data_IF_269740724789
#
_entry.id   IF_269740724789
#
_cell.length_a   1.000
_cell.length_b   1.000
_cell.length_c   1.000
_cell.angle_alpha   90.00
_cell.angle_beta   90.00
_cell.angle_gamma   90.00
#
_symmetry.space_group_name_H-M   'P 1'
#
loop_
_entity.id
_entity.type
_entity.pdbx_description
1 polymer ?
#
# COMPACT_ATOMS: atom_id res chain seq x y z
N UNK A 1 -5.97 -31.46 -0.49
CA UNK A 1 -5.71 -30.05 0.12
C UNK A 1 -4.31 -30.21 0.61
N UNK A 2 -3.65 -29.13 -0.42
CA UNK A 2 -1.99 -29.53 0.21
C UNK A 2 -2.34 -27.80 -0.94
N UNK A 3 -2.58 -26.64 -0.93
CA UNK A 3 -2.22 -24.80 -1.98
C UNK A 3 -1.58 -24.31 -0.85
N UNK A 4 -1.58 -24.44 0.29
CA UNK A 4 -1.36 -24.01 1.44
C UNK A 4 1.05 -23.96 1.70
N UNK A 5 1.08 -25.31 1.23
CA UNK A 5 2.75 -25.76 1.21
C UNK A 5 3.47 -24.94 0.09
N UNK A 6 3.15 -24.84 -1.49
CA UNK A 6 3.85 -23.96 -2.31
C UNK A 6 3.88 -22.42 -1.84
N UNK A 7 2.61 -21.90 -1.16
CA UNK A 7 2.92 -20.28 -1.08
C UNK A 7 4.11 -20.04 -0.12
N UNK A 8 4.20 -21.12 0.59
CA UNK A 8 5.53 -20.72 1.91
C UNK A 8 6.82 -20.72 1.28
N UNK A 9 7.13 -21.78 -0.08
CA UNK A 9 8.45 -22.46 -0.47
C UNK A 9 8.63 -20.97 -1.83
N UNK A 10 8.12 -19.55 -2.23
CA UNK A 10 7.96 -18.59 -2.37
C UNK A 10 8.55 -17.45 -1.81
N UNK A 11 8.25 -17.75 -0.12
CA UNK A 11 8.80 -17.04 0.84
C UNK A 11 10.36 -16.53 1.12
N UNK A 12 11.33 -17.56 -0.12
CA UNK A 12 12.78 -17.86 0.21
C UNK A 12 13.40 -16.16 -0.63
N UNK A 13 12.57 -15.55 -1.39
CA UNK A 13 12.85 -14.42 -2.08
C UNK A 13 12.11 -13.02 -1.56
N UNK A 14 12.40 -12.95 -0.19
CA UNK A 14 11.91 -12.11 0.58
C UNK A 14 12.69 -10.28 1.19
N UNK A 15 14.28 -10.13 0.57
CA UNK A 15 14.73 -9.23 1.02
C UNK A 15 15.17 -8.08 -0.05
N UNK A 16 14.85 -8.35 -1.65
CA UNK A 16 15.41 -7.32 -2.55
C UNK A 16 14.80 -6.63 -3.56
N UNK A 17 13.39 -6.91 -3.55
CA UNK A 17 12.25 -6.22 -4.49
C UNK A 17 11.36 -5.27 -3.90
N UNK A 18 11.42 -5.44 -2.64
CA UNK A 18 10.58 -4.35 -2.21
C UNK A 18 11.20 -2.62 -1.67
N UNK A 19 12.91 -2.54 -1.44
CA UNK A 19 13.42 -1.25 -0.79
C UNK A 19 14.19 -0.56 -2.09
N UNK A 20 13.55 -0.01 -2.28
CA UNK A 20 14.39 0.66 -3.41
C UNK A 20 14.07 1.07 -4.61
N UNK A 21 13.58 -0.42 -5.02
CA UNK A 21 13.07 -0.99 -7.10
C UNK A 21 12.09 -0.20 -7.15
N UNK A 22 10.87 -0.11 -6.59
CA UNK A 22 9.34 0.10 -6.64
C UNK A 22 9.52 1.80 -5.88
N UNK A 23 8.94 2.51 -7.30
CA UNK A 23 8.31 3.55 -6.70
C UNK A 23 7.09 3.59 -6.05
N UNK A 24 7.07 4.16 -5.23
CA UNK A 24 5.52 4.06 -4.51
C UNK A 24 5.23 5.77 -4.16
N UNK A 25 4.17 5.71 -4.48
CA UNK A 25 3.24 7.06 -3.88
C UNK A 25 2.78 7.58 -2.76
N UNK A 26 2.81 8.49 -2.33
CA UNK A 26 1.87 8.69 -0.65
C UNK A 26 0.93 9.80 -1.33
N UNK A 27 -0.06 9.69 -1.18
CA UNK A 27 -1.04 10.91 -0.78
C UNK A 27 -0.70 12.13 -0.27
N UNK A 28 -0.92 13.43 -0.17
CA UNK A 28 -0.91 14.46 0.79
C UNK A 28 -1.43 14.18 2.12
N UNK A 29 -3.24 13.29 2.38
CA UNK A 29 -3.83 13.24 3.65
C UNK A 29 -3.09 12.03 4.29
N UNK A 30 -1.72 11.29 3.92
CA UNK A 30 -1.09 9.98 4.49
C UNK A 30 0.51 11.11 4.56
N UNK A 31 0.74 12.12 3.89
CA UNK A 31 2.03 12.61 3.78
C UNK A 31 3.11 12.24 5.28
N UNK A 32 2.77 12.44 6.58
CA UNK A 32 3.47 12.22 7.49
C UNK A 32 3.60 10.64 7.60
N UNK A 33 3.18 9.90 7.11
CA UNK A 33 3.80 8.42 6.64
C UNK A 33 5.20 8.43 6.19
N UNK A 34 5.65 9.46 5.34
CA UNK A 34 6.77 8.99 4.27
C UNK A 34 8.02 9.59 5.12
N UNK A 35 8.40 10.39 6.05
CA UNK A 35 9.42 9.80 6.55
C UNK A 35 9.63 8.52 7.53
N UNK A 36 9.01 7.94 8.08
CA UNK A 36 9.14 6.14 8.36
C UNK A 36 9.09 5.39 7.19
N UNK A 37 8.75 5.73 6.14
CA UNK A 37 8.93 4.97 4.97
C UNK A 37 10.23 4.87 4.37
N UNK A 38 10.77 5.72 4.13
CA UNK A 38 12.09 6.32 4.01
C UNK A 38 13.03 5.83 4.63
N UNK A 39 12.93 5.68 6.15
CA UNK A 39 13.53 4.90 6.95
C UNK A 39 13.59 3.54 7.14
N UNK A 40 12.41 3.15 6.35
CA UNK A 40 12.05 1.60 5.79
C UNK A 40 12.87 1.15 4.94
N UNK A 41 13.48 2.53 4.21
CA UNK A 41 13.85 2.06 2.48
C UNK A 41 13.16 2.13 1.61
N UNK A 42 12.27 2.17 1.86
CA UNK A 42 11.04 2.74 0.14
C UNK A 42 11.65 3.92 -0.48
N UNK A 43 11.32 3.80 -1.72
CA UNK A 43 11.34 5.07 -2.81
C UNK A 43 9.64 5.84 -2.80
N UNK A 44 10.13 6.93 -2.41
CA UNK A 44 8.84 7.31 -1.64
C UNK A 44 8.48 8.81 -2.13
N UNK A 45 7.61 8.85 -3.41
CA UNK A 45 7.31 10.00 -4.29
C UNK A 45 5.85 10.61 -3.87
N UNK A 46 5.74 12.03 -3.58
CA UNK A 46 4.50 13.18 -3.92
C UNK A 46 3.95 13.70 -4.29
N UNK A 47 2.67 13.61 -4.91
CA UNK A 47 1.96 14.32 -5.54
C UNK A 47 2.31 15.61 -4.56
N UNK A 48 1.85 17.04 -5.37
CA UNK A 48 1.80 18.18 -4.91
C UNK A 48 0.70 18.17 -4.35
N UNK A 49 0.25 19.19 -3.38
CA UNK A 49 -1.20 19.72 -2.44
C UNK A 49 -1.86 20.15 -3.62
N UNK A 50 -3.18 19.80 -3.32
CA UNK A 50 -4.25 20.98 -3.94
C UNK A 50 -4.14 20.01 -5.46
N UNK A 51 -3.34 19.09 -6.27
CA UNK A 51 -3.64 18.91 -7.36
C UNK A 51 -4.68 18.02 -7.21
N UNK A 52 -5.52 18.46 -8.50
CA UNK A 52 -6.62 17.68 -8.75
C UNK A 52 -6.49 16.31 -9.01
N UNK A 53 -7.59 14.88 -9.63
CA UNK A 53 -7.04 13.89 -9.52
C UNK A 53 -6.72 13.39 -10.89
N UNK A 54 -7.19 14.08 -11.76
CA UNK A 54 -6.49 13.77 -13.17
C UNK A 54 -5.31 14.52 -13.34
N UNK A 55 -4.68 15.14 -12.19
CA UNK A 55 -3.50 15.70 -12.41
C UNK A 55 -2.25 14.70 -11.99
N UNK A 56 -2.73 14.28 -10.32
CA UNK A 56 -2.22 13.13 -10.02
C UNK A 56 -2.03 11.85 -10.89
N UNK A 57 -3.16 11.42 -11.44
CA UNK A 57 -2.64 10.87 -12.61
C UNK A 57 -1.97 10.60 -13.44
N UNK A 58 -1.84 12.02 -14.13
CA UNK A 58 -0.96 11.99 -14.79
C UNK A 58 0.65 11.86 -14.71
N UNK A 59 0.41 12.70 -13.52
CA UNK A 59 1.82 12.59 -12.75
C UNK A 59 2.09 11.16 -12.41
N UNK A 60 1.60 9.78 -12.01
CA UNK A 60 1.47 8.86 -11.16
C UNK A 60 2.31 8.39 -12.82
N UNK A 61 1.84 8.33 -13.52
CA UNK A 61 2.08 7.72 -15.04
C UNK A 61 3.40 8.41 -15.47
N UNK A 62 4.42 9.58 -15.52
CA UNK A 62 4.99 10.21 -15.84
C UNK A 62 6.05 9.60 -14.89
N UNK A 63 5.89 9.12 -13.99
CA UNK A 63 7.01 9.30 -12.82
C UNK A 63 7.45 7.59 -12.35
N UNK A 64 6.03 6.60 -13.27
CA UNK A 64 6.04 5.06 -13.52
C UNK A 64 5.96 4.51 -11.86
N UNK A 65 4.97 5.43 -11.25
CA UNK A 65 4.82 4.75 -10.30
C UNK A 65 4.29 3.70 -10.75
N UNK A 66 4.38 2.46 -9.64
CA UNK A 66 3.63 1.12 -9.35
C UNK A 66 2.92 1.12 -8.12
N UNK A 67 2.95 1.95 -7.59
CA UNK A 67 1.78 1.95 -6.19
C UNK A 67 1.48 3.30 -6.00
N UNK A 68 0.36 3.34 -5.75
CA UNK A 68 -0.40 4.37 -5.00
C UNK A 68 -0.77 4.12 -3.67
N UNK A 69 -0.63 4.63 -2.77
CA UNK A 69 -1.69 5.16 -1.58
C UNK A 69 -1.87 6.42 -0.82
N UNK A 70 -3.83 6.02 -0.99
CA UNK A 70 -4.45 7.37 -0.96
C UNK A 70 -5.46 6.97 0.13
N UNK A 71 -6.53 8.04 0.91
CA UNK A 71 -7.80 8.06 1.52
C UNK A 71 -8.68 8.21 0.23
N UNK A 72 -8.50 8.95 -0.25
CA UNK A 72 -9.50 9.26 -1.18
C UNK A 72 -9.73 8.65 -2.34
N UNK A 73 -9.89 7.18 -2.25
CA UNK A 73 -9.32 5.88 -3.02
C UNK A 73 -10.53 5.90 -4.15
N UNK A 74 -11.81 6.05 -3.48
CA UNK A 74 -12.85 6.39 -4.64
C UNK A 74 -13.19 6.82 -5.57
N UNK A 75 -12.37 8.11 -5.58
CA UNK A 75 -11.84 9.33 -6.56
C UNK A 75 -10.65 8.94 -7.61
N UNK A 76 -9.84 8.26 -7.27
CA UNK A 76 -8.66 7.77 -7.87
C UNK A 76 -9.29 6.30 -8.72
N UNK A 77 -10.09 5.89 -8.36
CA UNK A 77 -10.49 4.43 -9.04
C UNK A 77 -10.59 4.53 -10.40
N UNK A 78 -11.45 5.99 -10.98
CA UNK A 78 -12.17 6.30 -11.80
C UNK A 78 -11.04 6.48 -13.23
N UNK A 79 -9.94 6.81 -12.63
CA UNK A 79 -9.16 7.22 -14.01
C UNK A 79 -7.97 6.16 -13.61
N UNK A 80 -7.82 5.31 -13.25
CA UNK A 80 -6.57 4.46 -13.11
C UNK A 80 -6.89 3.56 -14.66
N UNK A 81 -5.29 3.19 -14.54
CA UNK A 81 -4.80 2.33 -15.74
C UNK A 81 -4.11 1.24 -15.64
N UNK A 82 -2.26 1.97 -15.13
CA UNK A 82 -1.45 0.93 -14.53
C UNK A 82 -0.86 0.92 -13.34
N UNK A 83 -0.97 1.05 -12.47
CA UNK A 83 -0.63 1.05 -11.02
C UNK A 83 -1.21 0.90 -10.19
N UNK A 84 -1.20 0.09 -9.35
CA UNK A 84 -1.64 -0.56 -7.73
C UNK A 84 -2.80 0.80 -6.95
N UNK A 85 -3.41 0.43 -6.99
CA UNK A 85 -4.48 1.85 -5.58
C UNK A 85 -4.76 1.04 -4.66
N UNK A 86 -4.47 1.70 -3.51
CA UNK A 86 -4.50 0.87 -1.91
C UNK A 86 -4.94 2.36 -1.10
N UNK A 87 -6.58 1.85 -1.02
CA UNK A 87 -7.19 2.63 -0.52
C UNK A 87 -7.28 2.66 1.09
N UNK A 88 -6.55 3.58 1.91
CA UNK A 88 -6.33 3.49 3.49
C UNK A 88 -7.56 4.12 4.19
N UNK A 89 -8.15 3.07 4.90
CA UNK A 89 -9.36 3.42 5.43
C UNK A 89 -8.83 3.41 7.17
N UNK A 90 -7.86 3.94 7.24
CA UNK A 90 -6.95 3.27 8.67
C UNK A 90 -7.02 5.22 9.47
N UNK A 91 -7.15 5.55 10.41
CA UNK A 91 -6.95 6.74 11.22
C UNK A 91 -6.32 6.07 12.35
N UNK A 92 -5.10 5.91 11.88
CA UNK A 92 -3.64 5.96 13.17
C UNK A 92 -2.66 6.49 12.64
N UNK A 93 -2.01 6.79 13.81
CA UNK A 93 -0.46 7.24 13.94
C UNK A 93 -0.11 6.63 13.01
N UNK A 94 0.97 7.62 11.94
CA UNK A 94 1.67 8.06 10.73
C UNK A 94 2.39 6.29 10.74
N UNK A 95 3.12 6.07 11.53
CA UNK A 95 4.43 4.69 12.01
C UNK A 95 3.55 3.58 12.11
N UNK A 96 2.49 3.82 12.55
CA UNK A 96 1.46 2.27 12.22
C UNK A 96 1.12 1.64 10.70
N UNK A 97 0.48 3.24 10.21
CA UNK A 97 0.27 3.13 9.04
C UNK A 97 1.53 2.69 7.69
N UNK A 98 2.97 3.40 8.33
CA UNK A 98 4.15 2.62 7.50
C UNK A 98 4.68 1.25 7.90
N UNK A 99 4.37 0.80 9.17
CA UNK A 99 3.85 -0.69 9.11
C UNK A 99 3.44 -1.38 8.78
N UNK A 100 2.27 -0.80 7.97
CA UNK A 100 0.81 -1.44 7.19
C UNK A 100 1.11 -1.39 6.18
N UNK A 101 1.91 -0.52 5.58
CA UNK A 101 2.14 -0.41 4.16
C UNK A 101 3.39 -1.63 4.02
N UNK A 102 4.30 -1.57 4.83
CA UNK A 102 5.42 -2.45 4.82
C UNK A 102 5.31 -3.46 4.57
N UNK A 103 4.11 -4.21 5.41
CA UNK A 103 3.94 -5.32 5.73
C UNK A 103 3.19 -5.98 3.97
N UNK A 104 1.87 -5.20 3.66
CA UNK A 104 1.71 -5.46 2.61
C UNK A 104 2.76 -5.35 1.11
N UNK A 105 3.69 -4.26 1.21
CA UNK A 105 4.36 -3.91 0.01
C UNK A 105 5.26 -5.90 0.17
N UNK A 106 5.44 -6.51 0.76
CA UNK A 106 6.00 -7.51 1.39
C UNK A 106 5.48 -8.43 0.16
N UNK A 107 4.24 -8.25 -0.56
CA UNK A 107 3.25 -9.30 -0.38
C UNK A 107 2.80 -8.92 -2.11
N UNK A 108 3.07 -9.40 -3.55
CA UNK A 108 2.92 -9.25 -4.56
C UNK A 108 1.21 -9.04 -4.90
N UNK A 109 0.74 -8.07 -4.73
CA UNK A 109 -0.52 -7.83 -5.30
C UNK A 109 -1.00 -6.94 -6.49
N UNK A 110 -1.64 -7.45 -7.17
CA UNK A 110 -1.82 -7.26 -8.66
C UNK A 110 -3.19 -6.98 -9.00
N UNK A 111 -3.98 -6.10 -8.25
CA UNK A 111 -5.00 -5.46 -8.34
C UNK A 111 -5.60 -4.72 -6.91
N UNK A 112 -6.72 -3.98 -6.87
CA UNK A 112 -6.84 -2.84 -5.75
C UNK A 112 -7.48 -3.44 -4.71
N UNK A 113 -6.93 -3.37 -3.33
CA UNK A 113 -7.27 -3.38 -2.40
C UNK A 113 -7.49 -1.92 -1.14
N UNK A 114 -8.62 -2.45 -0.40
CA UNK A 114 -8.80 -1.65 0.72
C UNK A 114 -7.43 -1.96 2.43
N UNK A 115 -6.94 -1.12 2.81
CA UNK A 115 -5.90 -1.47 3.94
C UNK A 115 -6.55 -1.02 5.25
N UNK A 116 -6.65 -1.62 5.87
CA UNK A 116 -7.58 -1.89 7.48
C UNK A 116 -6.38 -2.21 8.50
N UNK A 117 -6.41 -1.83 9.62
CA UNK A 117 -5.50 -1.95 10.76
C UNK A 117 -6.16 -2.46 12.14
N UNK A 118 -6.80 -3.46 12.11
CA UNK A 118 -7.25 -4.46 13.19
C UNK A 118 -6.74 -4.60 14.67
N UNK A 119 -7.41 -4.47 15.77
CA UNK A 119 -6.37 -4.87 17.12
C UNK A 119 -6.95 -6.25 17.50
N UNK A 120 -6.22 -7.20 17.00
CA UNK A 120 -6.28 -8.32 17.95
C UNK A 120 -5.36 -8.84 18.88
N UNK A 121 -6.07 -9.05 20.22
CA UNK A 121 -5.02 -9.83 21.20
C UNK A 121 -4.28 -8.78 21.67
N UNK A 122 -4.14 -7.48 21.83
CA UNK A 122 -3.20 -6.44 22.19
C UNK A 122 -2.29 -6.25 20.93
N UNK A 123 -2.42 -7.33 20.17
CA UNK A 123 -1.59 -6.72 18.57
C UNK A 123 -2.17 -5.72 17.30
N UNK A 124 -1.06 -5.93 16.67
CA UNK A 124 -2.00 -4.83 15.74
C UNK A 124 -2.12 -5.62 14.45
N UNK A 125 -3.14 -6.05 13.49
CA UNK A 125 -3.02 -6.73 12.30
C UNK A 125 -3.69 -5.78 11.12
N UNK A 126 -2.60 -5.69 10.27
CA UNK A 126 -2.66 -4.91 8.93
C UNK A 126 -3.46 -6.03 7.99
N UNK A 127 -4.78 -5.36 7.19
CA UNK A 127 -5.68 -6.41 6.39
C UNK A 127 -6.00 -5.90 5.82
N UNK A 128 -5.53 -6.86 4.70
CA UNK A 128 -6.41 -6.20 3.31
C UNK A 128 -7.27 -6.59 2.92
N UNK A 129 -8.48 -5.84 2.25
CA UNK A 129 -10.31 -6.94 1.87
C UNK A 129 -9.88 -6.27 0.40
N UNK A 130 -10.65 -7.22 -0.40
CA UNK A 130 -11.52 -7.14 -1.67
C UNK A 130 -12.67 -5.66 -2.12
N UNK A 131 -12.80 -5.20 -3.13
CA UNK A 131 -13.87 -4.65 -3.26
C UNK A 131 -15.54 -5.07 -2.89
N UNK A 132 -15.05 -6.10 -2.33
CA UNK A 132 -16.38 -6.87 -1.62
C UNK A 132 -16.18 -6.88 -0.08
N UNK A 133 -15.15 -6.53 0.47
CA UNK A 133 -14.56 -6.54 1.99
C UNK A 133 -14.40 -7.79 1.90
N UNK A 134 -14.00 -8.83 1.57
CA UNK A 134 -13.66 -9.98 1.80
C UNK A 134 -12.06 -9.83 2.51
N UNK A 135 -11.70 -10.54 3.17
CA UNK A 135 -10.10 -10.29 3.94
C UNK A 135 -9.39 -11.34 2.63
N UNK A 136 -9.08 -10.32 2.46
CA UNK A 136 -7.51 -11.48 0.94
C UNK A 136 -6.52 -11.83 2.18
N UNK A 137 -5.72 -11.14 3.05
CA UNK A 137 -5.08 -11.16 3.43
C UNK A 137 -4.64 -10.60 5.20
N UNK A 138 -4.17 -11.08 5.86
CA UNK A 138 -3.73 -10.59 7.05
C UNK A 138 -2.56 -10.37 7.65
N UNK A 139 -1.66 -9.52 8.51
CA UNK A 139 -0.29 -9.42 8.40
C UNK A 139 -0.02 -9.08 9.77
N UNK A 140 0.43 -9.34 10.86
CA UNK A 140 1.15 -9.24 12.19
C UNK A 140 2.17 -7.96 12.38
N UNK A 141 1.80 -6.71 12.69
CA UNK A 141 2.62 -5.86 12.88
C UNK A 141 3.07 -5.90 14.54
#
# INVERSE_FOLDING_TARGET
MRVIDNIIKESGILNEMARGKIKIAIDENIEGTVNYLIEKGFSVLKPEKGWKDKKVHNWLEENNIKVFFTKNWEDFKKFQKEYVLYGIRINRPNYILADAIECIMRKKFNEHYELYVQREKGKYLAVVLDDLGLKIFGCKM
#
